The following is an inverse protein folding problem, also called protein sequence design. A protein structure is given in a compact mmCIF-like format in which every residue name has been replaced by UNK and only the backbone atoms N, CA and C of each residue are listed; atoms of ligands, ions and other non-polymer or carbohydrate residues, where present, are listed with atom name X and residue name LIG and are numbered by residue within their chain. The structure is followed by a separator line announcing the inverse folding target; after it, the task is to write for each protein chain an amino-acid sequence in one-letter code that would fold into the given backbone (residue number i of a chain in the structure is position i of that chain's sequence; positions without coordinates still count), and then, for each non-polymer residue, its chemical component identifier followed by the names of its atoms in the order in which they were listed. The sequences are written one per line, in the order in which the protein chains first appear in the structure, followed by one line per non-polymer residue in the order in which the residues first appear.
data_IF_767479840170
#
_entry.id   IF_767479840170
#
_cell.length_a   1.000
_cell.length_b   1.000
_cell.length_c   1.000
_cell.angle_alpha   90.00
_cell.angle_beta   90.00
_cell.angle_gamma   90.00
#
_symmetry.space_group_name_H-M   'P 1'
#
loop_
_entity.id
_entity.type
_entity.pdbx_description
1 polymer ?
#
# COMPACT_ATOMS: atom_id res chain seq x y z
N UNK A 1 18.74 43.40 21.80
CA UNK A 1 18.31 42.19 22.51
C UNK A 1 17.58 40.98 22.03
N UNK A 2 18.45 40.30 22.30
CA UNK A 2 17.84 39.29 20.93
C UNK A 2 17.32 37.97 21.55
N UNK A 3 16.16 37.92 21.61
CA UNK A 3 15.37 36.84 21.84
C UNK A 3 16.35 35.76 21.52
N UNK A 4 16.74 34.37 21.73
CA UNK A 4 16.86 33.35 21.33
C UNK A 4 16.20 32.36 21.47
N UNK A 5 14.74 32.17 21.03
CA UNK A 5 14.36 31.03 20.55
C UNK A 5 15.35 29.47 20.76
N UNK A 6 15.14 28.48 22.12
CA UNK A 6 15.86 27.36 22.55
C UNK A 6 15.14 26.64 21.28
N UNK A 7 16.14 26.05 20.42
CA UNK A 7 15.52 24.66 19.33
C UNK A 7 15.61 23.85 20.40
N UNK A 8 14.33 23.20 20.36
CA UNK A 8 13.98 22.04 20.95
C UNK A 8 14.37 21.04 20.04
N UNK A 9 15.57 20.65 20.44
CA UNK A 9 16.24 19.04 19.66
C UNK A 9 14.78 18.35 20.76
N UNK A 10 14.18 17.99 19.97
CA UNK A 10 13.43 16.58 20.13
C UNK A 10 14.30 15.57 20.11
N UNK A 11 14.35 14.74 21.38
CA UNK A 11 15.02 13.89 21.23
C UNK A 11 14.08 12.49 20.88
N UNK A 12 14.00 12.26 19.82
CA UNK A 12 13.28 10.97 19.12
C UNK A 12 13.80 9.31 20.10
N UNK A 13 13.03 9.28 21.02
CA UNK A 13 12.92 7.75 21.57
C UNK A 13 12.57 7.16 20.41
N UNK A 14 13.66 6.09 20.63
CA UNK A 14 13.45 4.54 19.49
C UNK A 14 11.53 3.85 19.24
N UNK A 15 11.54 4.97 18.03
CA UNK A 15 9.85 4.30 17.63
C UNK A 15 9.70 3.01 17.62
N UNK A 16 9.74 2.06 18.25
CA UNK A 16 9.04 0.60 17.97
C UNK A 16 7.49 0.84 17.57
N UNK A 17 7.13 0.21 16.08
CA UNK A 17 6.47 -0.09 15.50
C UNK A 17 6.13 -1.57 15.94
N UNK A 18 5.14 -2.01 16.89
CA UNK A 18 5.13 -3.60 17.75
C UNK A 18 5.56 -4.51 16.68
N UNK A 19 4.52 -4.32 15.62
CA UNK A 19 4.35 -5.15 14.08
C UNK A 19 6.18 -4.90 13.00
N UNK A 20 6.58 -3.54 13.05
CA UNK A 20 7.41 -3.35 12.30
C UNK A 20 9.08 -3.14 12.48
N UNK A 21 9.11 -3.35 14.24
CA UNK A 21 10.59 -3.15 14.59
C UNK A 21 11.01 -2.04 14.55
N UNK A 22 12.22 -1.52 15.00
CA UNK A 22 12.47 -0.29 14.47
C UNK A 22 12.83 0.29 13.13
N UNK A 23 12.00 1.30 13.45
CA UNK A 23 11.94 1.88 11.64
C UNK A 23 12.64 3.01 11.78
N UNK A 24 13.87 3.65 12.46
CA UNK A 24 14.81 4.92 12.38
C UNK A 24 15.24 5.45 10.88
N UNK A 25 15.97 3.85 10.34
CA UNK A 25 16.14 4.13 8.66
C UNK A 25 15.37 4.30 8.26
N UNK A 26 13.96 3.94 8.27
CA UNK A 26 12.82 4.42 7.18
C UNK A 26 12.26 5.66 7.31
N UNK A 27 12.11 6.33 8.86
CA UNK A 27 12.13 7.37 9.23
C UNK A 27 13.03 8.58 8.47
N UNK A 28 14.34 8.56 8.39
CA UNK A 28 15.46 9.16 7.99
C UNK A 28 15.58 9.03 6.63
N UNK A 29 15.17 8.03 5.79
CA UNK A 29 15.08 7.61 3.99
C UNK A 29 13.69 8.56 3.76
N UNK A 30 12.89 8.70 4.83
CA UNK A 30 11.82 9.87 4.43
C UNK A 30 12.12 11.08 4.64
N UNK A 31 12.80 11.17 5.87
CA UNK A 31 13.10 12.98 5.84
C UNK A 31 14.36 13.54 4.66
N UNK A 32 14.96 12.35 4.51
CA UNK A 32 15.94 12.65 3.13
C UNK A 32 15.00 13.29 1.64
N UNK A 33 13.85 12.09 1.45
CA UNK A 33 12.99 12.01 0.34
C UNK A 33 12.39 13.60 0.55
N UNK A 34 11.36 13.91 1.64
CA UNK A 34 11.00 15.26 1.97
C UNK A 34 11.81 16.31 1.60
N UNK A 35 13.41 16.61 2.35
CA UNK A 35 13.84 17.23 1.91
C UNK A 35 14.61 17.46 0.67
N UNK A 36 13.95 16.81 -0.55
CA UNK A 36 14.81 16.75 -1.93
C UNK A 36 14.54 17.86 -2.20
N UNK A 37 15.23 18.75 -2.68
CA UNK A 37 15.19 19.93 -3.49
C UNK A 37 14.31 20.28 -4.83
N UNK A 38 14.43 18.56 -5.98
CA UNK A 38 13.74 18.72 -6.84
C UNK A 38 12.65 17.94 -6.36
N UNK A 39 12.33 17.89 -5.26
CA UNK A 39 10.55 16.92 -5.24
C UNK A 39 9.90 17.92 -5.19
N UNK A 40 8.96 17.36 -6.58
CA UNK A 40 7.74 17.67 -6.86
C UNK A 40 6.87 16.75 -6.45
N UNK A 41 5.41 17.79 -6.43
CA UNK A 41 4.25 16.86 -6.01
C UNK A 41 3.36 16.49 -7.43
N UNK A 42 2.01 16.02 -7.08
CA UNK A 42 1.14 15.74 -8.16
C UNK A 42 0.65 17.30 -7.81
N UNK A 43 0.39 18.11 -6.47
CA UNK A 43 0.37 19.47 -6.56
C UNK A 43 0.75 20.50 -7.63
N UNK A 44 1.89 20.49 -7.54
CA UNK A 44 2.86 20.72 -8.53
C UNK A 44 2.29 20.77 -10.49
N UNK A 45 1.79 19.25 -10.10
CA UNK A 45 0.70 18.97 -11.38
C UNK A 45 -0.18 19.28 -11.47
N UNK A 46 -1.04 20.05 -10.60
CA UNK A 46 -2.07 20.14 -10.37
C UNK A 46 -2.85 20.95 -12.14
N UNK A 47 -1.87 22.04 -11.99
CA UNK A 47 -2.51 22.76 -13.23
C UNK A 47 -2.21 22.18 -14.45
N UNK A 48 -0.93 21.58 -14.76
CA UNK A 48 -1.08 20.45 -15.96
C UNK A 48 -2.09 19.57 -16.07
N UNK A 49 -2.66 18.83 -15.02
CA UNK A 49 -3.31 18.23 -15.42
C UNK A 49 -4.95 18.29 -15.86
N UNK A 50 -5.30 19.66 -14.98
CA UNK A 50 -6.43 20.38 -15.35
C UNK A 50 -6.51 20.69 -16.50
N UNK A 51 -5.32 21.22 -17.21
CA UNK A 51 -5.00 21.73 -18.26
C UNK A 51 -5.53 21.10 -19.57
N UNK A 52 -4.86 19.94 -19.02
CA UNK A 52 -4.57 18.59 -20.49
C UNK A 52 -6.04 17.86 -20.28
N UNK A 53 -7.03 18.35 -19.54
CA UNK A 53 -8.52 17.30 -19.52
C UNK A 53 -8.23 16.33 -18.62
N UNK A 54 -7.54 16.00 -18.35
CA UNK A 54 -6.98 14.75 -17.35
C UNK A 54 -7.91 14.25 -15.93
N UNK A 55 -7.70 15.17 -15.39
CA UNK A 55 -8.83 15.14 -14.36
C UNK A 55 -10.18 14.71 -14.39
N UNK A 56 -10.61 15.41 -15.42
CA UNK A 56 -11.63 15.15 -15.78
C UNK A 56 -12.25 13.55 -16.68
N UNK A 57 -11.26 14.07 -17.33
CA UNK A 57 -11.30 12.32 -17.88
C UNK A 57 -11.34 11.26 -16.57
N UNK A 58 -10.38 11.51 -16.04
CA UNK A 58 -10.46 10.25 -14.85
C UNK A 58 -11.76 10.58 -13.60
N UNK A 59 -12.59 11.82 -13.50
CA UNK A 59 -13.56 11.91 -12.94
C UNK A 59 -15.00 10.95 -13.91
N UNK A 60 -14.97 10.82 -14.94
CA UNK A 60 -15.59 11.07 -16.07
C UNK A 60 -15.40 8.94 -15.90
N UNK A 61 -14.55 8.64 -15.62
CA UNK A 61 -14.05 7.06 -15.55
C UNK A 61 -14.48 6.51 -14.65
N UNK A 62 -14.45 7.32 -13.22
CA UNK A 62 -14.34 6.40 -12.12
C UNK A 62 -16.27 6.21 -11.83
N UNK A 63 -16.45 7.85 -12.24
CA UNK A 63 -18.25 7.94 -12.59
C UNK A 63 -19.20 6.39 -13.31
N UNK A 64 -18.56 6.28 -14.27
CA UNK A 64 -18.78 5.69 -15.43
C UNK A 64 -18.65 4.03 -14.79
N UNK A 65 -17.44 4.05 -14.19
CA UNK A 65 -17.14 2.25 -13.58
C UNK A 65 -17.82 2.40 -11.94
N UNK A 66 -18.29 3.26 -11.19
CA UNK A 66 -19.33 3.18 -10.28
C UNK A 66 -20.51 2.33 -10.47
N UNK A 67 -20.64 3.11 -11.40
CA UNK A 67 -22.25 3.04 -12.32
C UNK A 67 -22.06 1.37 -12.89
N UNK A 68 -21.35 1.43 -13.77
CA UNK A 68 -21.10 -0.10 -14.25
C UNK A 68 -21.34 -0.93 -12.73
N UNK A 69 -20.18 -0.91 -12.33
CA UNK A 69 -20.46 -1.86 -10.69
C UNK A 69 -21.62 -1.55 -9.99
N UNK A 70 -22.41 -0.20 -9.84
CA UNK A 70 -24.04 -0.79 -9.30
C UNK A 70 -24.79 -1.16 -10.15
N UNK A 71 -24.58 -1.08 -11.31
CA UNK A 71 -25.91 -2.10 -12.42
C UNK A 71 -25.71 -3.49 -12.77
N UNK A 72 -24.12 -3.76 -12.05
CA UNK A 72 -24.01 -5.27 -12.87
C UNK A 72 -24.27 -5.43 -10.78
N UNK A 73 -24.38 -4.80 -9.73
CA UNK A 73 -24.92 -5.30 -8.49
C UNK A 73 -26.21 -5.20 -8.56
N UNK A 74 -27.12 -4.75 -9.24
CA UNK A 74 -28.29 -4.60 -9.52
C UNK A 74 -29.02 -3.54 -8.31
N UNK A 75 -28.19 -2.58 -8.24
CA UNK A 75 -28.41 -1.25 -7.57
C UNK A 75 -28.42 0.08 -8.61
N UNK A 76 -28.55 -0.27 -9.72
CA UNK A 76 -28.94 1.18 -10.54
C UNK A 76 -28.98 0.60 -11.94
N UNK A 77 -29.65 1.54 -12.45
CA UNK A 77 -30.48 1.23 -14.50
C UNK A 77 -29.16 1.87 -14.79
N UNK A 78 -28.95 0.83 -16.18
CA UNK A 78 -28.19 1.13 -16.98
C UNK A 78 -28.19 2.81 -17.71
N UNK A 79 -29.19 3.35 -17.64
CA UNK A 79 -29.29 4.65 -17.87
C UNK A 79 -29.70 5.90 -17.08
N UNK A 80 -29.13 5.43 -16.01
CA UNK A 80 -29.33 5.75 -14.49
C UNK A 80 -28.21 6.75 -14.04
N UNK A 81 -27.21 7.19 -15.18
CA UNK A 81 -25.76 7.40 -14.83
C UNK A 81 -26.28 8.76 -14.14
N UNK A 82 -25.68 9.38 -13.14
CA UNK A 82 -25.86 10.81 -12.72
C UNK A 82 -24.14 10.91 -12.73
N UNK A 83 -23.43 12.43 -13.20
CA UNK A 83 -22.24 12.66 -13.07
C UNK A 83 -22.38 13.55 -12.26
N UNK A 84 -21.36 14.10 -11.45
CA UNK A 84 -20.87 15.62 -10.92
C UNK A 84 -20.28 16.32 -12.10
N UNK A 85 -20.46 17.59 -11.91
CA UNK A 85 -20.05 18.85 -12.84
C UNK A 85 -18.38 18.41 -12.43
N UNK A 86 -17.74 18.45 -13.61
CA UNK A 86 -16.79 17.92 -13.50
C UNK A 86 -15.71 19.61 -13.09
N UNK A 87 -16.09 20.34 -13.73
CA UNK A 87 -15.69 21.99 -13.19
C UNK A 87 -14.95 21.63 -11.72
N UNK A 88 -16.51 21.49 -10.73
CA UNK A 88 -15.93 21.55 -9.48
C UNK A 88 -15.21 20.19 -8.77
N UNK A 89 -15.35 19.50 -9.81
CA UNK A 89 -13.89 18.11 -9.38
C UNK A 89 -12.54 18.77 -9.84
N UNK A 90 -12.29 19.63 -11.24
CA UNK A 90 -11.29 20.21 -11.60
C UNK A 90 -10.72 21.74 -10.26
N UNK A 91 -11.51 22.49 -9.76
CA UNK A 91 -11.47 22.84 -8.89
C UNK A 91 -10.96 22.59 -7.52
N UNK A 92 -11.60 21.57 -6.79
CA UNK A 92 -11.25 20.75 -5.79
C UNK A 92 -9.77 19.83 -5.95
N UNK A 93 -9.57 19.04 -7.28
CA UNK A 93 -8.31 18.35 -7.07
C UNK A 93 -7.35 18.87 -7.09
N UNK A 94 -6.16 18.06 -6.42
CA UNK A 94 -5.16 18.21 -5.42
C UNK A 94 -5.60 19.05 -3.83
N UNK A 95 -6.79 19.73 -3.13
CA UNK A 95 -7.12 20.45 -2.46
C UNK A 95 -7.65 19.06 -1.46
N UNK A 96 -8.66 18.35 -1.69
CA UNK A 96 -9.32 17.58 -0.82
C UNK A 96 -8.84 16.16 -0.98
N UNK A 97 -7.38 15.77 -1.15
CA UNK A 97 -6.30 15.15 -0.80
C UNK A 97 -6.96 13.64 -1.55
N UNK A 98 -6.73 13.56 -2.84
CA UNK A 98 -6.88 12.82 -3.83
C UNK A 98 -5.34 12.45 -4.68
N UNK A 99 -4.13 12.61 -3.62
CA UNK A 99 -3.01 13.01 -3.81
C UNK A 99 -2.27 12.82 -2.56
N UNK A 100 -1.73 11.25 -3.13
CA UNK A 100 -0.11 10.92 -2.62
C UNK A 100 0.85 11.37 -3.24
N UNK A 101 1.52 12.40 -2.67
CA UNK A 101 3.07 12.38 -3.27
C UNK A 101 3.57 11.12 -2.60
N UNK A 102 4.35 10.12 -2.98
CA UNK A 102 5.57 8.78 -2.04
C UNK A 102 5.35 9.41 -0.85
N UNK A 103 4.53 8.41 -0.05
CA UNK A 103 4.44 8.25 1.25
C UNK A 103 5.94 6.90 0.98
N UNK A 104 6.83 7.11 0.75
CA UNK A 104 7.69 6.30 0.99
C UNK A 104 7.80 5.24 2.20
N UNK A 105 7.20 4.61 2.37
CA UNK A 105 6.57 3.56 3.90
C UNK A 105 7.67 2.49 3.74
N UNK A 106 8.35 2.19 4.52
CA UNK A 106 8.50 0.48 4.47
C UNK A 106 7.49 -0.31 4.31
N UNK A 107 8.22 -1.13 3.55
CA UNK A 107 7.74 -2.63 3.03
C UNK A 107 7.42 -3.45 3.91
N UNK A 108 7.07 -3.48 5.47
CA UNK A 108 6.86 -4.26 6.73
C UNK A 108 7.52 -5.41 6.65
N UNK A 109 7.33 -6.12 7.51
CA UNK A 109 7.90 -7.57 7.59
C UNK A 109 7.01 -8.75 7.09
N UNK A 110 5.79 -8.50 6.13
CA UNK A 110 4.86 -9.60 5.27
C UNK A 110 5.41 -9.34 3.83
N UNK A 111 6.39 -7.86 3.18
CA UNK A 111 6.41 -7.88 1.51
C UNK A 111 6.69 -9.66 0.82
N UNK A 112 6.35 -10.44 0.68
CA UNK A 112 6.83 -11.80 -0.77
C UNK A 112 6.49 -10.83 -1.98
N UNK A 113 7.76 -11.45 -2.75
CA UNK A 113 8.09 -11.24 -3.80
C UNK A 113 7.79 -11.94 -4.77
N UNK A 114 7.53 -11.64 -6.31
CA UNK A 114 7.04 -12.99 -6.91
C UNK A 114 6.06 -13.39 -7.09
N UNK A 115 4.55 -12.37 -7.11
CA UNK A 115 3.38 -12.48 -6.95
C UNK A 115 2.51 -12.49 -8.22
N UNK A 116 1.59 -12.95 -8.14
CA UNK A 116 0.91 -13.45 -9.37
C UNK A 116 0.00 -12.10 -10.66
N UNK A 117 0.69 -11.49 -11.81
CA UNK A 117 -0.07 -10.52 -11.80
C UNK A 117 -2.04 -10.95 -12.72
N UNK A 118 -2.39 -10.73 -11.06
CA UNK A 118 -4.31 -10.86 -11.42
C UNK A 118 -5.03 -9.61 -11.17
N UNK A 119 -6.08 -9.73 -11.44
CA UNK A 119 -6.86 -8.20 -10.94
C UNK A 119 -7.73 -8.90 -9.85
N UNK A 120 -8.10 -10.17 -9.62
CA UNK A 120 -8.73 -10.32 -8.69
C UNK A 120 -7.75 -11.57 -7.12
N UNK A 121 -7.65 -10.81 -6.28
CA UNK A 121 -6.31 -11.39 -5.45
C UNK A 121 -7.24 -11.54 -3.99
N UNK A 122 -8.55 -11.63 -3.97
CA UNK A 122 -9.58 -12.27 -2.72
C UNK A 122 -9.07 -13.63 -2.70
N UNK A 123 -8.75 -14.47 -3.31
CA UNK A 123 -8.59 -15.86 -2.96
C UNK A 123 -9.38 -16.57 -1.92
N UNK A 124 -11.05 -16.02 -1.66
CA UNK A 124 -11.72 -17.04 -0.99
C UNK A 124 -11.91 -15.76 0.40
N UNK A 125 -10.98 -15.40 0.35
CA UNK A 125 -11.20 -14.02 2.36
C UNK A 125 -12.39 -13.94 1.74
N UNK A 126 -12.86 -13.71 3.26
CA UNK A 126 -14.57 -13.07 3.30
C UNK A 126 -14.42 -11.76 3.80
N UNK A 127 -15.50 -10.97 3.01
CA UNK A 127 -15.44 -9.36 3.56
C UNK A 127 -15.79 -9.11 2.53
N UNK A 128 -16.62 -7.44 2.27
CA UNK A 128 -16.93 -6.36 1.41
C UNK A 128 -15.92 -6.68 0.24
N UNK A 129 -16.58 -7.03 -0.77
CA UNK A 129 -15.81 -6.81 -2.03
C UNK A 129 -15.38 -5.41 -2.80
N UNK A 130 -13.75 -5.30 -2.17
CA UNK A 130 -13.54 -3.85 -2.98
C UNK A 130 -12.77 -4.02 -4.39
N UNK A 131 -13.56 -3.17 -5.00
CA UNK A 131 -12.90 -2.94 -6.34
C UNK A 131 -11.94 -1.52 -6.63
N UNK A 132 -10.78 -1.25 -6.73
CA UNK A 132 -9.55 -0.82 -6.53
C UNK A 132 -8.83 0.06 -7.86
N UNK A 133 -9.07 0.96 -8.22
CA UNK A 133 -8.18 1.65 -9.17
C UNK A 133 -7.53 2.60 -8.17
N UNK A 134 -5.87 2.56 -8.55
CA UNK A 134 -4.20 3.49 -8.64
C UNK A 134 -3.91 3.79 -9.67
N UNK A 135 -4.37 5.31 -10.15
CA UNK A 135 -3.53 6.15 -10.85
C UNK A 135 -2.38 6.43 -10.83
N UNK A 136 -1.06 6.26 -11.50
CA UNK A 136 0.03 7.07 -11.37
C UNK A 136 -0.01 7.87 -12.25
N UNK A 137 1.15 9.01 -11.56
CA UNK A 137 1.61 10.04 -12.82
C UNK A 137 3.04 10.46 -12.27
N UNK A 138 3.64 11.05 -13.52
CA UNK A 138 5.37 11.28 -13.05
C UNK A 138 5.31 12.59 -12.95
N UNK A 139 5.71 13.11 -11.91
CA UNK A 139 5.65 14.41 -10.81
C UNK A 139 6.10 15.16 -11.38
N UNK A 140 7.45 14.79 -12.94
CA UNK A 140 8.61 15.50 -13.13
C UNK A 140 8.00 16.21 -14.72
N UNK A 141 6.93 15.18 -15.56
CA UNK A 141 6.10 15.88 -16.68
C UNK A 141 5.04 15.78 -16.65
N UNK A 142 3.99 15.73 -15.52
CA UNK A 142 2.69 15.47 -14.88
C UNK A 142 1.90 15.04 -15.81
N UNK A 143 2.43 13.54 -15.81
CA UNK A 143 1.87 12.60 -17.40
C UNK A 143 1.32 11.65 -16.74
N UNK A 144 0.63 10.38 -17.00
CA UNK A 144 0.18 9.31 -16.48
C UNK A 144 1.39 8.66 -16.85
N UNK A 145 1.40 7.50 -15.97
CA UNK A 145 2.38 6.14 -15.90
C UNK A 145 2.03 5.20 -16.62
N UNK A 146 1.89 5.15 -17.74
CA UNK A 146 1.86 3.48 -18.28
C UNK A 146 2.95 2.69 -18.14
N UNK A 147 2.67 1.44 -17.82
CA UNK A 147 3.35 0.33 -17.89
C UNK A 147 4.16 0.19 -17.11
N UNK A 148 4.13 0.51 -16.12
CA UNK A 148 4.55 0.07 -15.08
C UNK A 148 3.49 -1.18 -14.04
N UNK A 149 4.04 -1.41 -13.04
CA UNK A 149 3.63 -2.99 -12.41
C UNK A 149 3.24 -2.51 -10.94
N UNK A 150 2.37 -2.33 -10.40
CA UNK A 150 1.97 -2.36 -9.29
C UNK A 150 1.65 -3.31 -8.80
N UNK A 151 2.54 -3.85 -7.71
CA UNK A 151 2.15 -4.92 -6.53
C UNK A 151 1.29 -4.23 -5.21
N UNK A 152 0.52 -4.75 -5.11
CA UNK A 152 -0.23 -4.61 -3.96
C UNK A 152 -0.73 -5.62 -3.18
N UNK A 153 -0.82 -5.65 -1.53
CA UNK A 153 -0.83 -6.24 -0.63
C UNK A 153 -1.57 -5.77 0.52
N UNK A 154 -2.34 -6.96 1.65
CA UNK A 154 -2.88 -6.28 2.62
C UNK A 154 -3.37 -7.50 3.61
N UNK A 155 -3.48 -7.40 5.05
CA UNK A 155 -4.13 -8.86 5.45
C UNK A 155 -5.46 -8.47 5.46
N UNK A 156 -6.32 -9.88 5.96
CA UNK A 156 -7.79 -10.61 5.72
C UNK A 156 -8.33 -9.17 6.44
N UNK A 157 -9.58 -9.41 6.40
CA UNK A 157 -10.47 -8.64 7.71
C UNK A 157 -10.21 -8.80 9.08
N UNK A 158 -9.66 -9.83 9.43
CA UNK A 158 -9.10 -10.08 10.77
C UNK A 158 -8.12 -9.80 11.16
N UNK A 159 -7.16 -9.01 10.01
CA UNK A 159 -5.47 -8.93 9.92
C UNK A 159 -4.38 -9.59 10.37
N UNK A 160 -4.58 -10.50 9.35
CA UNK A 160 -3.51 -12.18 9.16
C UNK A 160 -3.53 -11.80 7.72
N UNK A 161 -1.82 -11.53 7.43
CA UNK A 161 -1.22 -11.73 5.73
C UNK A 161 -1.41 -13.53 5.57
N UNK A 162 -1.61 -13.85 4.11
CA UNK A 162 -1.07 -15.00 3.76
C UNK A 162 -0.02 -15.07 3.42
N UNK A 163 0.56 -16.05 2.89
CA UNK A 163 1.96 -16.80 2.71
C UNK A 163 3.12 -16.24 3.79
N UNK A 164 2.77 -15.66 4.72
CA UNK A 164 4.10 -15.38 5.92
C UNK A 164 4.06 -16.40 6.87
N UNK A 165 5.35 -16.47 7.58
CA UNK A 165 4.85 -17.15 8.96
C UNK A 165 5.91 -16.14 9.87
N UNK A 166 5.03 -15.67 11.03
CA UNK A 166 5.34 -14.60 11.88
C UNK A 166 4.68 -14.44 12.85
N UNK A 167 5.14 -14.50 14.39
CA UNK A 167 4.51 -14.29 15.69
C UNK A 167 3.87 -12.79 15.52
N UNK A 168 3.80 -12.03 14.75
CA UNK A 168 3.29 -10.69 15.19
C UNK A 168 2.16 -10.55 13.62
N UNK A 169 2.04 -11.80 13.35
CA UNK A 169 1.26 -11.62 11.97
C UNK A 169 -0.65 -12.34 12.41
N UNK A 170 -0.61 -11.43 13.55
CA UNK A 170 -2.60 -11.11 14.05
C UNK A 170 -2.72 -12.63 14.89
N UNK A 171 -2.80 -13.66 14.24
CA UNK A 171 -2.96 -14.52 14.82
C UNK A 171 -1.41 -15.89 14.63
N UNK A 172 -0.21 -15.38 14.49
CA UNK A 172 1.06 -16.28 14.08
C UNK A 172 0.71 -17.20 13.37
N UNK A 173 -0.44 -16.90 12.48
CA UNK A 173 -0.28 -18.42 11.19
C UNK A 173 0.99 -18.27 10.45
N UNK A 174 1.49 -19.63 9.94
CA UNK A 174 2.50 -19.87 9.64
C UNK A 174 2.30 -20.49 7.90
N UNK A 175 0.86 -19.82 7.46
CA UNK A 175 0.31 -21.00 6.10
C UNK A 175 1.23 -20.22 5.13
N UNK A 176 2.12 -20.78 4.87
CA UNK A 176 2.56 -20.67 3.69
C UNK A 176 1.99 -20.63 2.07
N UNK A 177 1.11 -21.44 1.77
CA UNK A 177 0.42 -21.95 0.50
C UNK A 177 -0.44 -21.42 0.44
N UNK A 178 -0.74 -19.49 0.99
CA UNK A 178 -1.30 -18.75 0.59
C UNK A 178 -1.18 -17.81 -0.24
N UNK A 179 -1.48 -17.29 -1.08
CA UNK A 179 -1.04 -15.65 -1.24
C UNK A 179 -2.36 -14.83 -1.49
N UNK A 180 -3.55 -15.20 -0.56
CA UNK A 180 -4.55 -14.49 -0.85
C UNK A 180 -4.23 -12.97 -0.36
N UNK A 181 -4.82 -12.29 -1.17
CA UNK A 181 -4.84 -10.45 -1.03
C UNK A 181 -3.59 -10.06 -1.11
N UNK A 182 -2.90 -11.16 -2.31
CA UNK A 182 -1.74 -10.50 -2.61
C UNK A 182 -1.78 -10.64 -4.55
N UNK A 183 -1.08 -9.22 -4.93
CA UNK A 183 -1.29 -9.84 -6.54
C UNK A 183 -1.02 -8.08 -7.00
N UNK A 184 -0.46 -8.41 -8.60
CA UNK A 184 0.56 -7.59 -9.74
C UNK A 184 -0.56 -6.81 -10.68
N UNK A 185 -0.71 -5.71 -10.63
CA UNK A 185 -1.58 -5.03 -11.97
C UNK A 185 -0.50 -4.30 -12.77
N UNK A 186 -0.52 -4.06 -14.00
CA UNK A 186 0.19 -3.34 -15.46
C UNK A 186 -0.92 -2.68 -15.23
N UNK A 187 -0.03 -1.24 -14.76
CA UNK A 187 -0.97 0.25 -15.70
C UNK A 187 -1.35 -0.09 -16.98
N UNK A 188 -2.81 0.77 -17.35
CA UNK A 188 -2.72 0.79 -18.53
C UNK A 188 -2.56 2.07 -19.55
N UNK A 189 -3.14 2.37 -20.61
CA UNK A 189 -2.77 3.97 -21.69
C UNK A 189 -2.83 5.23 -20.40
N UNK A 190 -3.70 5.33 -19.46
CA UNK A 190 -4.31 6.06 -18.77
C UNK A 190 -3.54 6.30 -17.21
N UNK A 191 -2.81 5.27 -16.71
CA UNK A 191 -1.91 4.95 -15.56
C UNK A 191 -2.69 4.34 -14.82
N UNK A 192 -3.71 3.86 -14.76
CA UNK A 192 -4.38 3.31 -13.93
C UNK A 192 -3.78 1.31 -13.98
N UNK A 193 -4.09 0.85 -12.89
CA UNK A 193 -3.96 -0.20 -12.31
C UNK A 193 -5.22 -0.77 -11.41
N UNK A 194 -5.89 -1.81 -11.87
CA UNK A 194 -7.53 -2.30 -11.06
C UNK A 194 -7.32 -3.37 -10.43
N UNK A 195 -7.70 -3.50 -9.29
CA UNK A 195 -7.63 -4.83 -8.53
C UNK A 195 -8.84 -5.02 -8.00
N UNK A 196 -9.10 -6.43 -7.65
CA UNK A 196 -10.39 -6.86 -6.72
C UNK A 196 -9.98 -7.51 -5.30
N UNK A 197 -10.19 -7.02 -4.06
CA UNK A 197 -9.91 -7.11 -3.24
C UNK A 197 -11.14 -7.09 -1.94
N UNK A 198 -10.47 -6.81 -0.79
CA UNK A 198 -11.49 -6.35 0.38
C UNK A 198 -10.41 -5.27 0.89
N UNK A 199 -11.06 -4.39 1.69
CA UNK A 199 -10.07 -3.24 2.44
C UNK A 199 -9.76 -4.16 3.96
N UNK A 200 -8.32 -4.09 4.02
CA UNK A 200 -7.65 -4.93 5.02
C UNK A 200 -8.12 -4.38 6.57
N UNK A 201 -8.34 -5.49 7.40
CA UNK A 201 -8.54 -5.19 8.44
C UNK A 201 -7.08 -5.05 9.57
N UNK A 202 -7.11 -3.93 10.86
CA UNK A 202 -5.85 -3.85 11.76
C UNK A 202 -5.45 -4.87 12.04
N UNK A 203 -4.15 -4.47 12.59
CA UNK A 203 -3.46 -5.61 13.14
C UNK A 203 -2.36 -5.33 14.20
N UNK A 204 -1.94 -5.97 14.97
CA UNK A 204 -1.01 -5.61 16.27
C UNK A 204 0.07 -4.27 16.29
N UNK A 205 -0.45 -2.84 16.52
CA UNK A 205 -0.08 -1.55 16.39
C UNK A 205 -0.25 -0.84 15.30
N UNK A 206 -1.08 -1.21 14.48
CA UNK A 206 -1.51 -0.62 13.37
C UNK A 206 -2.84 0.02 12.90
N UNK A 207 -2.83 0.64 12.35
CA UNK A 207 -4.55 1.03 11.61
C UNK A 207 -4.92 -0.01 10.28
N UNK A 208 -5.97 0.00 10.03
CA UNK A 208 -6.23 -0.21 8.34
C UNK A 208 -5.17 0.26 7.39
N UNK A 209 -4.62 -0.46 6.60
CA UNK A 209 -3.85 -0.07 5.69
C UNK A 209 -3.55 -1.07 4.17
N UNK A 210 -3.83 -0.54 2.96
CA UNK A 210 -3.07 -1.56 2.08
C UNK A 210 -1.46 -0.68 1.69
N UNK A 211 -0.79 -2.12 1.14
CA UNK A 211 0.87 -1.47 0.99
C UNK A 211 0.86 -1.88 -0.39
N UNK A 212 1.49 -0.77 -1.30
CA UNK A 212 2.16 -0.98 -2.69
C UNK A 212 3.57 -1.32 -2.78
N UNK A 213 3.76 -1.91 -4.06
CA UNK A 213 5.79 -1.07 -4.60
C UNK A 213 5.24 -1.44 -6.30
N UNK A 214 5.99 -0.09 -6.59
CA UNK A 214 5.59 0.14 -8.00
C UNK A 214 7.16 -0.21 -8.63
N UNK A 215 7.02 -0.95 -9.78
CA UNK A 215 8.55 -1.83 -10.71
C UNK A 215 7.99 -1.06 -12.22
N UNK A 216 9.26 -0.43 -12.32
CA UNK A 216 9.16 0.05 -13.30
C UNK A 216 10.62 -0.89 -14.45
N UNK A 217 10.05 -1.66 -15.87
CA UNK A 217 10.75 -2.08 -16.80
C UNK A 217 11.35 -3.17 -16.15
N UNK A 218 9.63 -3.69 -15.58
CA UNK A 218 9.75 -5.49 -15.17
C UNK A 218 9.50 -6.06 -16.06
N UNK A 219 9.40 -7.53 -16.45
CA UNK A 219 9.34 -8.47 -17.44
C UNK A 219 8.30 -9.14 -16.84
N UNK A 220 7.17 -9.10 -17.68
CA UNK A 220 6.00 -10.57 -17.53
C UNK A 220 6.67 -11.67 -17.69
N UNK A 221 6.42 -12.67 -17.19
CA UNK A 221 7.17 -14.30 -16.94
C UNK A 221 5.99 -14.79 -17.93
N UNK A 222 6.13 -16.31 -17.97
CA UNK A 222 5.29 -16.95 -18.56
C UNK A 222 4.21 -17.68 -17.63
N UNK A 223 4.69 -17.96 -16.16
CA UNK A 223 4.25 -18.02 -14.94
C UNK A 223 3.45 -16.88 -14.22
N UNK A 224 2.80 -15.84 -15.16
CA UNK A 224 2.18 -15.02 -14.66
C UNK A 224 3.08 -14.08 -13.61
N UNK A 225 4.23 -13.78 -12.96
CA UNK A 225 4.77 -13.27 -11.92
C UNK A 225 5.60 -11.90 -12.73
N UNK A 226 6.46 -11.44 -11.98
CA UNK A 226 7.26 -10.35 -12.78
C UNK A 226 8.78 -10.50 -12.75
N UNK A 227 9.58 -10.28 -13.09
CA UNK A 227 11.00 -9.95 -13.05
C UNK A 227 11.77 -9.03 -13.35
N UNK A 228 12.72 -8.98 -12.50
CA UNK A 228 13.66 -7.31 -12.89
C UNK A 228 13.33 -6.47 -12.46
N UNK A 229 13.57 -4.91 -13.03
CA UNK A 229 12.55 -3.80 -13.09
C UNK A 229 13.80 -3.13 -11.67
N UNK A 230 13.04 -1.97 -11.65
CA UNK A 230 13.20 -1.51 -10.49
C UNK A 230 12.34 -0.64 -9.74
N UNK A 231 12.61 -0.82 -8.52
CA UNK A 231 11.76 -0.56 -7.88
C UNK A 231 11.31 1.19 -7.85
N UNK A 232 10.72 2.01 -7.63
CA UNK A 232 10.59 3.60 -8.15
C UNK A 232 9.82 3.72 -6.91
N UNK A 233 8.71 3.07 -6.22
CA UNK A 233 8.07 3.49 -4.94
C UNK A 233 7.61 2.62 -4.37
N UNK A 234 7.37 2.83 -2.42
CA UNK A 234 6.94 1.70 -1.77
C UNK A 234 6.25 2.67 -0.53
N UNK A 235 4.93 1.82 -0.74
CA UNK A 235 4.07 3.25 -0.12
C UNK A 235 2.83 1.92 0.67
N UNK A 236 1.87 3.07 1.74
CA UNK A 236 0.80 2.31 1.84
C UNK A 236 -0.40 3.48 1.68
N UNK A 237 -1.45 2.69 1.62
CA UNK A 237 -2.90 3.19 1.41
C UNK A 237 -3.47 3.20 2.39
N UNK A 238 -4.21 4.55 2.87
CA UNK A 238 -5.33 3.97 4.25
C UNK A 238 -6.66 4.47 4.07
N UNK A 239 -7.02 4.44 5.19
CA UNK A 239 -8.42 5.13 4.83
C UNK A 239 -9.16 5.94 6.26
N UNK A 240 -10.02 6.81 5.37
CA UNK A 240 -10.19 7.93 6.37
C UNK A 240 -10.96 7.11 8.16
N UNK A 241 -11.19 7.76 9.34
CA UNK A 241 -11.30 7.03 10.61
C UNK A 241 -12.63 6.90 10.77
N UNK A 242 -13.63 7.69 10.09
CA UNK A 242 -14.85 7.20 9.80
C UNK A 242 -15.55 6.26 9.59
N UNK A 243 -14.85 5.77 8.18
CA UNK A 243 -14.99 5.05 7.39
C UNK A 243 -14.55 3.41 8.10
N UNK A 244 -13.11 3.44 8.85
CA UNK A 244 -12.61 2.61 9.33
C UNK A 244 -13.75 1.95 10.55
N UNK A 245 -14.03 2.96 10.90
CA UNK A 245 -14.88 2.81 12.39
C UNK A 245 -16.74 2.19 12.16
N UNK A 246 -16.70 2.63 11.03
CA UNK A 246 -18.03 1.32 10.43
C UNK A 246 -17.49 0.38 9.38
N UNK A 247 -16.45 0.20 9.16
CA UNK A 247 -16.26 -1.34 8.95
C UNK A 247 -15.89 -2.21 9.79
N UNK A 248 -15.11 -1.62 10.53
CA UNK A 248 -14.76 -2.60 11.55
C UNK A 248 -16.77 -3.16 12.68
N UNK A 249 -17.47 -2.29 12.31
CA UNK A 249 -18.62 -3.25 12.78
C UNK A 249 -19.41 -4.26 12.13
N UNK A 250 -19.23 -4.90 10.69
CA UNK A 250 -19.75 -5.27 10.14
C UNK A 250 -18.70 -7.02 10.11
N UNK A 251 -19.52 -8.07 9.39
CA UNK A 251 -18.84 -9.62 9.39
C UNK A 251 -18.43 -9.14 8.05
N UNK A 252 -16.95 -9.36 8.23
CA UNK A 252 -16.27 -10.63 9.13
C UNK A 252 -15.28 -9.59 10.07
N UNK A 253 -15.13 -8.42 9.73
CA UNK A 253 -14.09 -7.67 10.48
C UNK A 253 -14.73 -7.57 12.24
N UNK A 254 -15.75 -7.91 12.66
CA UNK A 254 -16.46 -8.26 13.68
C UNK A 254 -15.69 -9.35 14.47
N UNK A 255 -15.27 -10.65 14.03
CA UNK A 255 -14.33 -11.42 14.46
C UNK A 255 -13.09 -11.12 14.82
N UNK A 256 -12.63 -9.37 14.52
CA UNK A 256 -10.91 -9.33 14.50
C UNK A 256 -11.30 -8.93 16.43
N UNK A 257 -9.92 -9.63 16.79
CA UNK A 257 -9.90 -9.31 18.40
C UNK A 257 -8.74 -8.83 18.73
N UNK A 258 -7.69 -8.90 18.04
CA UNK A 258 -6.46 -7.78 18.31
C UNK A 258 -6.93 -6.34 18.61
N UNK A 259 -6.06 -5.58 19.65
CA UNK A 259 -5.93 -4.01 19.91
C UNK A 259 -5.44 -3.39 18.69
N UNK A 260 -7.10 -2.68 18.22
CA UNK A 260 -8.14 -1.17 17.50
C UNK A 260 -6.76 -0.04 17.92
N UNK A 261 -5.99 -0.04 16.74
CA UNK A 261 -5.48 1.79 17.43
C UNK A 261 -6.15 2.39 15.84
N UNK A 262 -6.23 3.80 16.49
CA UNK A 262 -7.12 4.50 14.89
C UNK A 262 -5.74 5.17 14.16
N UNK A 263 -6.16 5.86 13.15
CA UNK A 263 -5.10 6.40 12.37
C UNK A 263 -4.35 7.68 13.09
N UNK A 264 -4.64 8.17 14.38
CA UNK A 264 -4.49 9.21 14.90
C UNK A 264 -3.40 8.60 16.38
N UNK A 265 -3.62 7.53 15.62
CA UNK A 265 -2.04 6.57 17.14
C UNK A 265 -1.60 5.20 16.43
N UNK A 266 -1.53 5.51 15.12
CA UNK A 266 -0.81 4.60 14.17
C UNK A 266 0.42 5.56 13.86
N UNK A 267 1.61 5.35 14.69
CA UNK A 267 3.13 5.67 14.50
C UNK A 267 3.46 6.11 13.14
N UNK A 268 3.13 4.77 12.15
CA UNK A 268 3.63 5.37 10.81
C UNK A 268 2.69 6.18 9.92
N UNK A 269 1.31 6.11 10.27
CA UNK A 269 0.25 6.96 9.73
C UNK A 269 0.84 8.40 10.30
N UNK A 270 1.03 9.04 11.19
CA UNK A 270 1.52 9.97 12.09
C UNK A 270 2.83 10.57 11.52
N UNK A 271 3.55 9.98 11.12
CA UNK A 271 5.11 10.15 11.03
C UNK A 271 5.30 10.40 8.93
N UNK A 272 3.95 9.35 8.55
CA UNK A 272 4.25 10.19 6.99
C UNK A 272 3.32 10.77 6.60
N UNK A 273 2.21 10.84 7.22
CA UNK A 273 1.20 11.40 6.83
C UNK A 273 1.62 13.06 7.47
N UNK A 274 2.19 14.13 6.23
CA UNK A 274 1.74 15.51 6.66
C UNK A 274 0.54 16.24 5.73
N UNK A 275 0.31 17.82 6.15
CA UNK A 275 -0.39 18.14 5.77
C UNK A 275 -0.62 18.43 3.99
N UNK A 276 0.29 18.03 3.24
CA UNK A 276 0.55 18.61 2.13
C UNK A 276 0.07 17.26 1.29
N UNK A 277 0.00 15.69 1.41
CA UNK A 277 0.16 14.12 1.47
C UNK A 277 -0.98 14.05 1.51
N UNK A 278 -2.04 13.40 0.66
CA UNK A 278 -3.20 12.32 1.35
C UNK A 278 -3.19 10.87 1.11
N UNK A 279 -2.79 10.49 2.14
CA UNK A 279 -2.68 8.76 1.88
C UNK A 279 -4.17 8.00 1.42
N UNK A 280 -5.36 8.58 1.82
CA UNK A 280 -6.23 8.14 2.19
C UNK A 280 -7.37 7.90 0.96
N UNK A 281 -7.32 6.37 0.17
CA UNK A 281 -8.35 6.17 -0.88
C UNK A 281 -9.36 6.87 -0.45
N UNK A 282 -10.25 7.31 -1.56
CA UNK A 282 -11.46 7.92 -1.46
C UNK A 282 -12.62 6.37 -1.63
N UNK A 283 -13.20 5.88 -0.88
CA UNK A 283 -13.95 4.86 -0.81
C UNK A 283 -15.50 5.01 -1.38
N UNK A 284 -16.04 4.68 -2.26
CA UNK A 284 -17.38 4.77 -2.76
C UNK A 284 -18.14 3.51 -2.24
N UNK A 285 -19.82 3.44 -1.52
CA UNK A 285 -20.43 2.12 -1.70
C UNK A 285 -21.07 1.60 -3.08
N UNK A 286 -21.01 0.91 -3.14
CA UNK A 286 -21.66 0.05 -4.49
C UNK A 286 -23.11 0.11 -4.31
N UNK A 287 -23.26 -0.64 -3.33
CA UNK A 287 -25.00 -0.67 -2.95
C UNK A 287 -25.67 0.31 -1.59
N UNK A 288 -26.16 -0.36 -0.59
CA UNK A 288 -26.57 0.65 0.01
C UNK A 288 -25.70 0.55 1.46
N UNK A 289 -25.22 -0.84 1.52
CA UNK A 289 -24.30 -0.80 2.50
C UNK A 289 -22.73 -1.18 2.49
N UNK A 290 -22.04 -1.32 3.24
CA UNK A 290 -21.07 -1.67 2.75
C UNK A 290 -20.44 -3.07 1.98
N UNK A 291 -21.47 -4.34 2.40
CA UNK A 291 -21.36 -5.50 2.36
C UNK A 291 -21.92 -5.43 0.66
N UNK A 292 -22.43 -4.79 0.72
CA UNK A 292 -22.87 -4.40 -0.98
C UNK A 292 -21.81 -4.35 -2.30
N UNK A 293 -20.74 -3.86 -1.46
CA UNK A 293 -19.43 -4.20 -2.37
C UNK A 293 -18.48 -2.49 -2.46
N UNK A 294 -17.22 -2.33 -2.67
CA UNK A 294 -16.88 -0.97 -2.73
C UNK A 294 -16.24 -0.62 -3.45
N UNK A 295 -16.21 0.50 -3.70
CA UNK A 295 -15.06 1.17 -4.97
C UNK A 295 -14.12 1.85 -4.47
N UNK A 296 -12.86 2.01 -4.55
CA UNK A 296 -11.68 2.61 -3.92
C UNK A 296 -10.88 2.86 -4.86
N UNK A 297 -10.28 4.61 -4.98
CA UNK A 297 -9.72 5.25 -5.85
C UNK A 297 -8.54 6.01 -5.31
N UNK A 298 -7.46 5.80 -5.85
CA UNK A 298 -6.12 6.92 -4.88
C UNK A 298 -5.41 7.20 -6.42
N UNK A 299 -5.09 8.36 -6.44
CA UNK A 299 -4.05 9.43 -7.60
C UNK A 299 -2.77 9.25 -6.69
N UNK A 300 -1.77 8.95 -7.42
CA UNK A 300 -0.10 8.58 -6.72
C UNK A 300 0.81 9.33 -8.01
N UNK A 301 1.05 10.36 -7.32
CA UNK A 301 2.26 10.78 -7.78
C UNK A 301 3.62 10.41 -7.73
N UNK A 302 4.67 9.78 -8.28
CA UNK A 302 6.32 9.04 -8.04
C UNK A 302 6.79 9.59 -9.17
N UNK A 303 8.11 9.69 -8.43
CA UNK A 303 9.42 10.17 -9.69
C UNK A 303 9.68 8.57 -9.88
N UNK A 304 9.62 8.23 -11.25
CA UNK A 304 9.50 7.28 -12.05
C UNK A 304 11.28 6.52 -12.12
N UNK A 305 12.10 7.78 -12.12
CA UNK A 305 13.55 7.39 -11.79
C UNK A 305 14.25 7.22 -10.42
N UNK A 306 13.80 7.59 -9.27
CA UNK A 306 13.69 7.07 -8.68
C UNK A 306 13.95 5.82 -8.20
N UNK A 307 15.34 5.40 -7.27
CA UNK A 307 15.71 3.86 -6.97
C UNK A 307 15.66 3.45 -5.69
N UNK A 308 15.10 2.57 -5.23
CA UNK A 308 14.56 1.96 -3.39
C UNK A 308 14.85 0.89 -3.60
N UNK A 309 16.38 0.60 -3.45
CA UNK A 309 17.18 -0.58 -3.27
C UNK A 309 17.15 -1.31 -1.85
N UNK A 310 16.39 -0.61 -0.49
CA UNK A 310 16.41 -0.74 0.68
C UNK A 310 15.38 -2.27 0.81
N UNK A 311 13.92 -2.60 -0.30
CA UNK A 311 13.49 -3.43 0.21
C UNK A 311 13.74 -5.11 0.34
N UNK A 312 13.13 -5.28 1.17
CA UNK A 312 13.80 -6.78 1.82
C UNK A 312 12.16 -7.81 2.12
N UNK A 313 11.96 -8.27 0.86
CA UNK A 313 11.15 -9.28 0.70
C UNK A 313 11.51 -10.49 2.25
N UNK A 314 10.36 -11.00 2.79
CA UNK A 314 10.27 -11.78 3.79
C UNK A 314 10.44 -12.94 2.91
N UNK A 315 10.11 -13.25 1.45
CA UNK A 315 10.13 -14.53 0.55
C UNK A 315 9.68 -14.25 -0.47
N UNK A 316 9.50 -15.59 -1.39
CA UNK A 316 9.55 -15.13 -2.77
C UNK A 316 8.11 -16.48 -2.75
N UNK A 317 7.10 -16.20 -3.41
CA UNK A 317 6.27 -16.77 -3.89
C UNK A 317 6.72 -17.93 -5.04
N UNK A 318 6.34 -18.76 -5.26
CA UNK A 318 6.13 -20.02 -5.70
C UNK A 318 5.26 -20.93 -6.66
N UNK A 319 5.70 -22.39 -7.16
CA UNK A 319 4.30 -22.82 -7.48
C UNK A 319 3.65 -23.83 -6.41
N UNK A 320 4.91 -23.77 -5.21
CA UNK A 320 4.45 -25.11 -4.04
C UNK A 320 4.17 -23.85 -2.78
N UNK A 321 4.41 -22.87 -3.14
CA UNK A 321 3.51 -21.58 -1.84
C UNK A 321 4.85 -20.68 -2.09
N UNK A 322 5.33 -20.16 -0.38
CA UNK A 322 5.81 -19.06 -0.26
C UNK A 322 7.18 -19.35 -0.17
N UNK A 323 8.47 -19.11 -0.19
CA UNK A 323 9.92 -19.60 -0.06
C UNK A 323 10.08 -18.49 0.79
N UNK A 324 10.52 -19.16 2.00
CA UNK A 324 11.19 -17.89 2.77
C UNK A 324 12.51 -17.55 2.94
N UNK A 325 12.79 -16.46 2.48
CA UNK A 325 14.21 -15.13 2.35
C UNK A 325 14.70 -15.42 3.56
N UNK A 326 16.28 -15.91 4.03
CA UNK A 326 16.86 -16.31 5.11
C UNK A 326 18.13 -14.93 5.16
N UNK A 327 17.90 -14.23 4.05
CA UNK A 327 18.82 -12.72 4.06
C UNK A 327 17.45 -11.35 4.52
N UNK A 328 16.59 -12.08 4.43
CA UNK A 328 15.77 -10.60 4.65
C UNK A 328 15.68 -9.81 6.04
N UNK A 329 16.20 -8.72 5.84
CA UNK A 329 15.94 -8.24 7.22
C UNK A 329 14.97 -8.40 8.58
N UNK A 330 13.90 -9.27 7.54
CA UNK A 330 12.90 -9.29 8.77
C UNK A 330 12.88 -11.14 8.99
N UNK A 331 13.78 -11.71 8.39
CA UNK A 331 14.38 -13.34 8.66
C UNK A 331 13.73 -13.45 10.09
N UNK A 332 13.51 -14.37 10.90
CA UNK A 332 12.75 -14.89 12.21
C UNK A 332 12.18 -13.34 12.66
N UNK A 333 11.51 -12.54 12.48
CA UNK A 333 10.98 -11.44 13.32
C UNK A 333 9.34 -11.87 13.65
N UNK A 334 8.96 -11.70 14.54
CA UNK A 334 9.93 -11.43 16.07
C UNK A 334 9.68 -12.38 16.86
N UNK A 335 10.15 -13.41 16.41
CA UNK A 335 10.25 -14.37 16.82
C UNK A 335 10.75 -16.08 16.04
N UNK A 336 11.68 -16.73 15.57
CA UNK A 336 11.94 -17.43 15.93
C UNK A 336 14.22 -17.60 16.34
N UNK A 337 14.74 -17.52 17.31
CA UNK A 337 16.09 -17.58 17.43
C UNK A 337 16.39 -17.85 15.85
N UNK A 338 17.10 -17.32 14.95
CA UNK A 338 18.15 -17.96 14.60
C UNK A 338 19.04 -18.54 15.40
N UNK A 339 18.54 -20.25 14.75
CA UNK A 339 19.52 -21.08 14.90
C UNK A 339 20.83 -20.78 14.95
N UNK A 340 21.95 -20.95 15.58
CA UNK A 340 23.21 -19.73 16.37
C UNK A 340 23.87 -20.84 14.93
N UNK A 341 24.35 -20.10 14.35
CA UNK A 341 25.42 -20.56 13.22
C UNK A 341 26.36 -21.67 13.96
N UNK A 342 26.45 -22.83 13.34
CA UNK A 342 27.15 -23.82 13.44
C UNK A 342 28.85 -23.34 14.12
N UNK A 343 29.00 -22.97 15.44
CA UNK A 343 30.23 -22.52 15.77
C UNK A 343 31.60 -23.07 14.93
N UNK A 344 32.15 -22.72 14.73
CA UNK A 344 33.32 -23.17 13.84
C UNK A 344 34.04 -24.26 14.59
N UNK A 345 33.91 -25.66 14.13
CA UNK A 345 34.77 -27.03 14.31
C UNK A 345 36.07 -26.45 14.88
N UNK A 346 36.44 -27.11 16.04
CA UNK A 346 37.56 -27.00 16.31
C UNK A 346 38.80 -27.66 15.40
N UNK A 347 39.55 -26.48 14.66
CA UNK A 347 40.18 -27.41 13.91
C UNK A 347 41.48 -28.14 14.44
N UNK A 348 41.48 -30.11 13.83
CA UNK A 348 42.20 -30.30 14.79
C UNK A 348 43.59 -30.10 14.84
N UNK A 349 44.31 -29.48 16.29
CA UNK A 349 46.14 -29.48 16.47
C UNK A 349 46.59 -30.29 15.47
N UNK A 350 47.38 -30.31 14.99
CA UNK A 350 48.18 -30.98 14.53
C UNK A 350 49.12 -30.34 15.11
N UNK A 351 49.93 -31.26 16.45
CA UNK A 351 51.65 -31.26 16.41
C UNK A 351 51.66 -32.24 17.49
N UNK A 352 53.19 -33.13 16.43
CA UNK A 352 53.72 -34.32 17.24
C UNK A 352 54.65 -34.10 18.60
#
# INVERSE_FOLDING_TARGET
MVHLIPALTTAFLASNVFAHGDIHKEILRRHAHLNHPERRSILDCKRSLVDSGWVREQHQRREDRLHELRVEAGFAQAHELVRRDPVEVELSYGKKGACTLDIEQTDGPFYISGELVRQNILSGQGGPKAHVDINLIDVRDCSPIKGAYIELWGTNATGVYSGVHSAVNGNGSSDLSSNALRGVQLTNVDGTASFITLIPGYYGGRTNHLHTVVHHHAKLLPNNTIEGGTITHVGQFYFEQEFINDLNKIYPYTLNRQYQIGNDMDALFIYYANHTENPFMKVSKIGKTYEDGLYATIDVGIDPHAIQNWTSPVGKWTAEGTVEDPDSKYAGWPGTPQAAAPSPSPSPSSDA
#
